data_IF_088886877592
#
_entry.id   IF_088886877592
#
_cell.length_a   1.000
_cell.length_b   1.000
_cell.length_c   1.000
_cell.angle_alpha   90.00
_cell.angle_beta   90.00
_cell.angle_gamma   90.00
#
_symmetry.space_group_name_H-M   'P 1'
#
loop_
_entity.id
_entity.type
_entity.pdbx_description
1 polymer ?
#
# COMPACT_ATOMS: atom_id res chain seq x y z
N UNK A 1 -25.99 -28.61 23.26
CA UNK A 1 -25.77 -27.99 24.09
C UNK A 1 -24.06 -27.71 23.35
N UNK A 2 -23.74 -26.50 22.72
CA UNK A 2 -22.75 -26.49 22.98
C UNK A 2 -21.60 -26.02 23.67
N UNK A 3 -20.58 -26.36 24.13
CA UNK A 3 -19.95 -26.79 25.54
C UNK A 3 -18.98 -25.39 25.56
N UNK A 4 -19.52 -24.47 26.36
CA UNK A 4 -18.59 -23.32 26.72
C UNK A 4 -17.28 -23.48 26.20
N UNK A 5 -16.29 -24.52 26.35
CA UNK A 5 -15.16 -24.44 26.02
C UNK A 5 -14.92 -24.03 24.22
N UNK A 6 -15.76 -24.57 23.28
CA UNK A 6 -16.11 -24.24 21.90
C UNK A 6 -16.16 -23.16 21.56
N UNK A 7 -17.40 -22.51 22.40
CA UNK A 7 -17.26 -20.74 22.29
C UNK A 7 -16.16 -19.78 22.31
N UNK A 8 -15.74 -20.44 23.30
CA UNK A 8 -14.36 -19.62 24.07
C UNK A 8 -13.26 -19.82 22.68
N UNK A 9 -13.20 -21.43 22.60
CA UNK A 9 -12.41 -21.35 21.41
C UNK A 9 -12.08 -20.41 19.82
N UNK A 10 -13.83 -20.72 19.69
CA UNK A 10 -14.07 -20.11 18.30
C UNK A 10 -13.90 -18.47 18.42
N UNK A 11 -14.24 -17.91 19.59
CA UNK A 11 -14.21 -16.62 20.04
C UNK A 11 -12.31 -16.15 19.67
N UNK A 12 -11.50 -16.75 20.23
CA UNK A 12 -10.02 -16.46 20.10
C UNK A 12 -10.29 -17.10 19.10
N UNK A 13 -10.38 -17.76 18.08
CA UNK A 13 -9.46 -18.06 16.62
C UNK A 13 -10.19 -16.20 16.08
N UNK A 14 -11.41 -16.38 15.71
CA UNK A 14 -12.11 -14.87 15.46
C UNK A 14 -11.24 -13.89 15.59
N UNK A 15 -10.95 -13.51 17.22
CA UNK A 15 -10.16 -12.21 17.63
C UNK A 15 -8.55 -12.31 16.85
N UNK A 16 -7.75 -13.83 17.23
CA UNK A 16 -6.81 -13.94 16.82
C UNK A 16 -6.31 -13.66 14.96
N UNK A 17 -7.48 -14.15 14.17
CA UNK A 17 -7.83 -14.04 12.80
C UNK A 17 -7.30 -12.45 12.17
N UNK A 18 -8.46 -11.64 13.01
CA UNK A 18 -9.16 -10.23 13.20
C UNK A 18 -7.50 -9.50 13.49
N UNK A 19 -6.98 -10.10 14.61
CA UNK A 19 -5.35 -9.26 14.56
C UNK A 19 -4.58 -9.53 13.66
N UNK A 20 -4.18 -10.72 13.33
CA UNK A 20 -3.10 -10.47 11.64
C UNK A 20 -3.80 -10.02 10.66
N UNK A 21 -4.78 -9.47 9.93
CA UNK A 21 -5.65 -9.43 9.35
C UNK A 21 -5.38 -8.03 9.00
N UNK A 22 -5.53 -6.87 10.53
CA UNK A 22 -5.44 -5.70 10.88
C UNK A 22 -3.72 -5.29 11.12
N UNK A 23 -3.15 -6.45 11.57
CA UNK A 23 -1.67 -6.16 11.26
C UNK A 23 -1.27 -5.97 10.21
N UNK A 24 -1.73 -7.44 9.26
CA UNK A 24 -1.02 -7.40 7.87
C UNK A 24 -1.48 -5.96 6.88
N UNK A 25 -2.55 -5.08 6.45
CA UNK A 25 -3.07 -3.98 6.51
C UNK A 25 -2.08 -3.29 6.98
N UNK A 26 -1.74 -2.71 8.00
CA UNK A 26 -1.13 -1.53 8.55
C UNK A 26 0.25 -1.68 8.12
N UNK A 27 1.12 -2.86 7.71
CA UNK A 27 2.59 -3.31 6.96
C UNK A 27 2.36 -3.03 5.71
N UNK A 28 0.97 -3.29 4.92
CA UNK A 28 1.20 -2.99 3.52
C UNK A 28 1.04 -1.29 3.29
N UNK A 29 0.02 -1.00 4.20
CA UNK A 29 0.05 0.52 4.02
C UNK A 29 1.03 1.27 4.12
N UNK A 30 2.11 0.72 5.13
CA UNK A 30 3.33 1.33 5.42
C UNK A 30 4.25 1.43 4.52
N UNK A 31 4.49 0.18 3.91
CA UNK A 31 5.17 -0.61 2.90
C UNK A 31 4.77 0.59 1.81
N UNK A 32 3.30 0.41 0.80
CA UNK A 32 3.12 1.33 0.22
C UNK A 32 3.79 2.88 0.28
N UNK A 33 3.12 3.60 1.36
CA UNK A 33 3.61 4.85 2.07
C UNK A 33 5.00 5.06 1.50
N UNK A 34 5.76 4.47 2.27
CA UNK A 34 7.15 4.50 2.12
C UNK A 34 7.81 4.27 0.64
N UNK A 35 7.05 3.53 -0.25
CA UNK A 35 7.94 3.43 -1.75
C UNK A 35 7.23 4.18 -2.13
N UNK A 36 6.22 5.30 -2.06
CA UNK A 36 5.53 6.39 -2.52
C UNK A 36 6.68 7.33 -2.34
N UNK A 37 6.92 7.95 -1.00
CA UNK A 37 7.29 8.82 -0.72
C UNK A 37 9.20 8.87 -1.34
N UNK A 38 9.47 7.55 -1.29
CA UNK A 38 11.14 7.62 -2.15
C UNK A 38 10.85 7.33 -3.47
N UNK A 39 9.50 7.12 -4.35
CA UNK A 39 9.58 7.27 -5.53
C UNK A 39 9.43 8.61 -5.96
N UNK A 40 8.81 9.39 -5.42
CA UNK A 40 8.49 10.83 -5.71
C UNK A 40 9.94 11.44 -5.00
N UNK A 41 10.77 11.57 -4.13
CA UNK A 41 11.87 11.93 -3.84
C UNK A 41 13.07 11.83 -4.22
N UNK A 42 12.44 10.30 -5.35
CA UNK A 42 13.81 9.62 -6.20
C UNK A 42 13.92 10.35 -7.76
N UNK A 43 11.96 11.06 -7.92
CA UNK A 43 12.22 11.55 -9.32
C UNK A 43 12.50 12.93 -8.62
N UNK A 44 11.99 13.75 -7.83
CA UNK A 44 12.46 14.95 -8.22
C UNK A 44 14.10 14.78 -7.82
N UNK A 45 15.07 14.41 -7.10
CA UNK A 45 16.09 14.01 -7.08
C UNK A 45 16.64 14.52 -8.63
N UNK A 46 16.09 13.22 -9.14
CA UNK A 46 16.88 13.01 -10.70
C UNK A 46 16.56 14.07 -11.50
N UNK A 47 15.13 15.16 -11.64
CA UNK A 47 15.09 15.89 -12.27
C UNK A 47 15.97 16.95 -12.22
N UNK A 48 16.42 17.54 -10.63
CA UNK A 48 17.24 18.24 -10.00
C UNK A 48 18.70 18.31 -10.41
N UNK A 49 19.30 17.10 -11.06
CA UNK A 49 20.26 16.49 -10.92
C UNK A 49 20.61 16.36 -12.26
N UNK A 50 19.32 16.77 -12.88
CA UNK A 50 19.77 16.17 -14.82
C UNK A 50 20.28 14.52 -14.83
N UNK A 51 19.64 13.76 -14.26
CA UNK A 51 20.09 12.56 -14.13
C UNK A 51 19.35 11.77 -14.98
N UNK A 52 19.28 10.97 -15.65
CA UNK A 52 18.33 9.83 -16.24
C UNK A 52 17.45 9.10 -15.52
N UNK A 53 15.98 9.45 -16.64
CA UNK A 53 14.68 9.40 -16.26
C UNK A 53 14.58 7.89 -15.44
N UNK A 54 13.63 7.51 -14.97
CA UNK A 54 13.38 6.38 -14.88
C UNK A 54 12.40 5.88 -15.53
N UNK A 55 12.21 4.68 -16.31
CA UNK A 55 11.51 4.50 -17.50
C UNK A 55 9.85 4.97 -17.24
N UNK A 56 9.81 4.76 -15.84
CA UNK A 56 7.75 5.29 -15.63
C UNK A 56 7.80 6.45 -14.64
N UNK A 57 8.90 7.53 -15.57
CA UNK A 57 8.30 8.94 -14.53
C UNK A 57 7.10 9.54 -15.58
N UNK A 58 6.94 9.02 -16.35
CA UNK A 58 5.97 9.27 -17.51
C UNK A 58 4.30 9.00 -17.31
N UNK A 59 4.29 7.81 -16.07
CA UNK A 59 3.46 7.43 -15.82
C UNK A 59 2.92 8.31 -13.98
N UNK A 60 1.89 8.21 -13.90
CA UNK A 60 1.00 8.57 -13.11
C UNK A 60 1.94 7.56 -11.83
N UNK A 61 2.14 7.88 -10.44
CA UNK A 61 3.03 7.71 -9.14
C UNK A 61 2.15 6.11 -8.78
N UNK A 62 0.71 6.39 -8.61
CA UNK A 62 -0.04 5.09 -8.40
C UNK A 62 0.21 3.92 -8.93
N UNK A 63 0.27 4.32 -10.86
CA UNK A 63 1.11 2.93 -11.84
C UNK A 63 2.18 2.87 -11.89
N UNK A 64 3.17 3.58 -11.55
CA UNK A 64 4.10 3.18 -10.94
C UNK A 64 4.79 2.10 -9.54
N UNK A 65 3.78 2.92 -8.56
CA UNK A 65 3.73 1.40 -7.34
C UNK A 65 2.85 0.41 -7.81
N UNK A 66 1.75 0.26 -8.54
CA UNK A 66 1.25 -0.85 -9.19
C UNK A 66 2.11 -1.72 -9.56
N UNK A 67 3.04 -1.37 -10.61
CA UNK A 67 4.38 -2.19 -11.18
C UNK A 67 5.20 -2.22 -10.18
N UNK A 68 5.62 -1.69 -9.32
CA UNK A 68 6.71 -1.99 -8.32
C UNK A 68 6.77 -2.85 -7.24
N UNK A 69 4.90 -2.65 -6.90
CA UNK A 69 4.52 -3.24 -6.06
C UNK A 69 3.92 -4.97 -6.35
N UNK A 70 3.63 -5.29 -7.75
CA UNK A 70 2.69 -6.28 -7.69
C UNK A 70 2.99 -7.53 -7.32
N UNK A 71 4.09 -7.67 -7.40
CA UNK A 71 4.71 -9.31 -6.80
C UNK A 71 3.80 -9.38 -5.30
N UNK A 72 3.78 -8.00 -4.64
CA UNK A 72 3.83 -8.01 -3.06
C UNK A 72 2.16 -7.73 -2.51
N UNK A 73 1.75 -6.84 -3.28
CA UNK A 73 0.65 -6.07 -2.71
C UNK A 73 -0.55 -5.65 -4.29
N UNK A 74 -1.55 -6.51 -4.05
CA UNK A 74 -2.68 -6.01 -5.21
C UNK A 74 -2.94 -4.34 -5.65
N UNK A 75 -2.68 -4.22 -6.56
CA UNK A 75 -3.06 -2.92 -7.11
C UNK A 75 -4.09 -2.04 -6.46
N UNK A 76 -5.17 -2.61 -6.29
CA UNK A 76 -6.16 -2.35 -5.42
C UNK A 76 -5.71 -1.89 -4.12
N UNK A 77 -5.00 -2.70 -3.78
CA UNK A 77 -4.28 -2.51 -2.28
C UNK A 77 -3.43 -0.83 -2.10
N UNK A 78 -2.83 -0.83 -3.07
CA UNK A 78 -1.99 0.34 -3.25
C UNK A 78 -2.75 1.34 -3.56
N UNK A 79 -3.37 1.02 -4.59
CA UNK A 79 -4.87 2.51 -4.84
C UNK A 79 -5.62 2.79 -3.27
N UNK A 80 -5.79 1.79 -2.92
CA UNK A 80 -6.57 2.46 -1.28
C UNK A 80 -5.96 3.07 -0.28
N UNK A 81 -4.90 2.53 -0.06
CA UNK A 81 -3.58 2.66 0.81
C UNK A 81 -3.39 4.19 0.38
N UNK A 82 -3.20 4.62 -0.97
CA UNK A 82 -2.57 6.10 -1.01
C UNK A 82 -3.91 6.75 -1.26
N UNK A 83 -5.28 6.81 -1.49
CA UNK A 83 -6.49 7.58 -1.17
C UNK A 83 -6.02 7.58 0.32
N UNK A 84 -5.82 7.02 0.97
CA UNK A 84 -5.38 7.59 2.96
C UNK A 84 -4.13 8.12 3.24
N UNK A 85 -3.49 7.84 2.24
CA UNK A 85 -1.99 8.79 2.31
C UNK A 85 -2.09 10.35 2.38
N UNK A 86 -1.72 11.02 3.07
CA UNK A 86 -1.65 12.70 3.19
C UNK A 86 -1.27 13.31 2.18
N UNK A 87 0.53 12.49 1.53
CA UNK A 87 1.14 13.41 0.76
C UNK A 87 0.76 13.16 -0.22
N UNK A 88 -0.16 12.03 -0.68
CA UNK A 88 -0.50 11.64 -2.25
C UNK A 88 -1.81 12.79 -2.79
N UNK A 89 -1.63 13.30 -3.51
CA UNK A 89 -1.87 13.76 -4.27
C UNK A 89 -2.72 13.43 -5.48
N UNK A 90 -4.19 12.95 -5.33
CA UNK A 90 -4.96 12.35 -6.10
C UNK A 90 -5.40 13.33 -7.26
N UNK A 91 -4.22 12.96 -8.99
CA UNK A 91 -4.88 14.09 -9.35
C UNK A 91 -5.79 13.12 -10.36
N UNK A 92 -6.56 13.33 -10.47
CA UNK A 92 -8.32 12.90 -11.07
C UNK A 92 -7.84 12.65 -13.12
N UNK A 93 -6.44 12.52 -13.52
CA UNK A 93 -6.02 12.75 -14.83
C UNK A 93 -6.43 11.61 -15.81
N UNK A 94 -6.89 10.69 -15.15
CA UNK A 94 -7.54 8.85 -15.73
C UNK A 94 -8.47 9.03 -15.43
N UNK A 95 -9.91 9.93 -15.99
CA UNK A 95 -10.98 9.55 -16.73
C UNK A 95 -11.11 9.93 -18.40
#
# INVERSE_FOLDING_TARGET
MVPSFVIFLVLNIFIGANFTALAELSMESRLIHRNYYWYIKGREERLQNGSTPFGFDHLPPQTVLCVILHKTISCDAVMEALKNYKEYIHTDEFT
#
